data_IF_797808972380
#
_entry.id   IF_797808972380
#
_cell.length_a   1.000
_cell.length_b   1.000
_cell.length_c   1.000
_cell.angle_alpha   90.00
_cell.angle_beta   90.00
_cell.angle_gamma   90.00
#
_symmetry.space_group_name_H-M   'P 1'
#
loop_
_entity.id
_entity.type
_entity.pdbx_description
1 polymer ?
#
# COMPACT_ATOMS: atom_id res chain seq x y z
N UNK A 1 5.93 -30.32 -49.55
CA UNK A 1 6.12 -30.86 -48.35
C UNK A 1 5.92 -32.01 -47.91
N UNK A 2 4.35 -32.34 -48.16
CA UNK A 2 4.37 -33.79 -48.55
C UNK A 2 5.25 -35.19 -49.01
N UNK A 3 5.80 -34.62 -50.11
CA UNK A 3 6.42 -35.91 -50.90
C UNK A 3 8.18 -35.45 -50.49
N UNK A 4 8.51 -34.54 -49.50
CA UNK A 4 9.60 -34.30 -48.88
C UNK A 4 9.72 -35.43 -47.85
N UNK A 5 8.73 -35.14 -47.10
CA UNK A 5 8.11 -36.12 -45.80
C UNK A 5 8.32 -37.39 -46.21
N UNK A 6 7.78 -38.13 -46.99
CA UNK A 6 7.98 -39.43 -47.76
C UNK A 6 9.15 -40.33 -47.76
N UNK A 7 9.75 -39.32 -48.54
CA UNK A 7 11.23 -39.98 -48.78
C UNK A 7 11.56 -39.62 -47.48
N UNK A 8 12.26 -38.81 -46.32
CA UNK A 8 12.71 -38.96 -45.23
C UNK A 8 12.43 -40.05 -44.49
N UNK A 9 10.50 -40.64 -44.24
CA UNK A 9 10.39 -41.66 -43.42
C UNK A 9 10.80 -43.29 -44.02
N UNK A 10 11.07 -43.29 -44.92
CA UNK A 10 11.26 -44.62 -45.73
C UNK A 10 12.48 -45.22 -45.10
N UNK A 11 13.66 -44.30 -44.69
CA UNK A 11 14.93 -44.59 -44.00
C UNK A 11 14.82 -45.16 -43.15
N UNK A 12 13.85 -45.02 -41.99
CA UNK A 12 14.12 -44.53 -40.85
C UNK A 12 13.05 -45.72 -40.08
N UNK A 13 13.66 -46.46 -39.22
CA UNK A 13 13.51 -47.52 -38.86
C UNK A 13 12.00 -48.10 -38.09
N UNK A 14 11.22 -48.43 -38.40
CA UNK A 14 9.52 -48.38 -37.30
C UNK A 14 10.09 -48.34 -35.95
N UNK A 15 10.97 -49.05 -35.49
CA UNK A 15 11.46 -48.95 -34.03
C UNK A 15 11.37 -47.32 -33.30
N UNK A 16 12.29 -46.68 -34.53
CA UNK A 16 12.79 -45.34 -34.12
C UNK A 16 11.51 -44.18 -34.85
N UNK A 17 10.54 -44.73 -35.40
CA UNK A 17 9.29 -43.29 -35.75
C UNK A 17 8.76 -43.90 -33.99
N UNK A 18 8.17 -45.04 -33.78
CA UNK A 18 7.20 -45.01 -33.09
C UNK A 18 7.97 -44.59 -31.43
N UNK A 19 9.29 -44.54 -31.20
CA UNK A 19 9.64 -44.20 -30.39
C UNK A 19 9.60 -42.46 -30.44
N UNK A 20 9.94 -41.55 -31.32
CA UNK A 20 9.68 -40.84 -31.63
C UNK A 20 8.40 -39.97 -31.29
N UNK A 21 6.66 -41.01 -31.38
CA UNK A 21 5.73 -40.66 -30.86
C UNK A 21 5.35 -40.85 -29.87
N UNK A 22 6.17 -42.06 -28.75
CA UNK A 22 5.94 -41.77 -27.89
C UNK A 22 7.04 -40.65 -27.05
N UNK A 23 7.99 -40.70 -27.31
CA UNK A 23 8.50 -39.21 -26.48
C UNK A 23 7.95 -38.16 -26.44
N UNK A 24 7.17 -37.60 -28.15
CA UNK A 24 6.49 -36.73 -28.02
C UNK A 24 5.27 -36.41 -27.54
N UNK A 25 4.28 -37.91 -26.96
CA UNK A 25 3.01 -37.72 -26.21
C UNK A 25 3.57 -37.65 -25.08
N UNK A 26 4.83 -38.19 -24.43
CA UNK A 26 5.18 -37.81 -23.23
C UNK A 26 5.50 -36.51 -22.96
N UNK A 27 6.16 -35.75 -23.90
CA UNK A 27 6.51 -34.47 -23.76
C UNK A 27 5.41 -33.35 -24.23
N UNK A 28 4.13 -33.80 -24.93
CA UNK A 28 2.65 -32.77 -24.54
C UNK A 28 2.25 -33.11 -23.40
N UNK A 29 2.13 -34.28 -22.96
CA UNK A 29 1.27 -34.54 -21.58
C UNK A 29 2.18 -34.36 -20.23
N UNK A 30 3.23 -34.17 -20.16
CA UNK A 30 3.87 -33.26 -19.26
C UNK A 30 3.96 -31.61 -19.49
N UNK A 31 3.93 -30.98 -20.44
CA UNK A 31 4.03 -29.26 -20.62
C UNK A 31 2.61 -29.40 -20.76
N UNK A 32 1.44 -30.41 -21.19
CA UNK A 32 -0.30 -30.06 -20.31
C UNK A 32 -0.35 -30.18 -19.16
N UNK A 33 -0.09 -31.29 -18.34
CA UNK A 33 0.21 -31.20 -16.88
C UNK A 33 0.70 -29.94 -16.58
N UNK A 34 1.86 -29.73 -16.82
CA UNK A 34 2.94 -28.22 -16.25
C UNK A 34 1.50 -26.91 -16.35
N UNK A 35 1.10 -26.39 -17.87
CA UNK A 35 -0.25 -25.64 -17.91
C UNK A 35 -1.33 -26.23 -17.16
N UNK A 36 -1.75 -27.10 -16.96
CA UNK A 36 -3.18 -27.09 -15.88
C UNK A 36 -2.71 -26.78 -15.04
N UNK A 37 -1.57 -27.45 -14.07
CA UNK A 37 -0.73 -27.06 -12.89
C UNK A 37 -0.43 -25.69 -12.59
N UNK A 38 -0.42 -24.80 -14.07
CA UNK A 38 -0.15 -23.01 -14.02
C UNK A 38 -1.41 -22.52 -13.38
N UNK A 39 -2.34 -23.28 -14.44
CA UNK A 39 -4.24 -22.69 -14.55
C UNK A 39 -4.78 -23.01 -13.01
N UNK A 40 -4.38 -23.91 -12.51
CA UNK A 40 -5.48 -24.33 -11.21
C UNK A 40 -4.38 -22.98 -9.91
N UNK A 41 -3.06 -22.55 -10.75
CA UNK A 41 -2.69 -21.86 -9.36
C UNK A 41 -3.23 -19.74 -9.71
N UNK A 42 -4.39 -19.64 -9.45
CA UNK A 42 -5.07 -18.14 -9.49
C UNK A 42 -6.69 -18.39 -9.29
N UNK A 43 -7.33 -19.66 -8.69
CA UNK A 43 -8.25 -19.63 -8.03
C UNK A 43 -8.71 -19.41 -6.43
N UNK A 44 -7.98 -18.03 -6.31
CA UNK A 44 -8.63 -17.49 -4.59
C UNK A 44 -9.70 -17.35 -4.68
N UNK A 45 -10.32 -18.05 -3.97
CA UNK A 45 -11.95 -18.04 -3.04
C UNK A 45 -11.87 -16.59 -2.73
N UNK A 46 -12.84 -15.75 -2.84
CA UNK A 46 -12.85 -14.74 -1.71
C UNK A 46 -12.53 -14.96 -0.17
N UNK A 47 -11.30 -14.93 0.19
CA UNK A 47 -10.96 -15.62 1.58
C UNK A 47 -11.24 -14.71 2.57
N UNK A 48 -12.33 -15.41 3.56
CA UNK A 48 -13.14 -15.11 4.55
C UNK A 48 -12.01 -14.63 5.33
N UNK A 49 -11.59 -13.09 5.77
CA UNK A 49 -11.12 -12.42 6.57
C UNK A 49 -10.54 -12.95 8.16
N UNK A 50 -9.58 -13.56 8.46
CA UNK A 50 -8.98 -14.36 9.28
C UNK A 50 -8.89 -13.31 10.71
N UNK A 51 -9.73 -13.10 11.57
CA UNK A 51 -8.98 -13.27 12.97
C UNK A 51 -8.23 -11.86 13.83
N UNK A 52 -9.13 -10.44 13.43
CA UNK A 52 -8.61 -9.73 13.83
C UNK A 52 -8.54 -9.96 15.58
N UNK A 53 -8.02 -9.18 16.82
CA UNK A 53 -7.51 -9.55 17.59
C UNK A 53 -9.05 -9.29 18.10
N UNK A 54 -9.64 -10.05 19.49
CA UNK A 54 -10.86 -10.05 20.11
C UNK A 54 -10.82 -8.85 20.48
N UNK A 55 -9.88 -7.43 21.07
CA UNK A 55 -10.54 -5.81 21.11
C UNK A 55 -10.69 -5.67 19.87
N UNK A 56 -10.28 -5.80 19.07
CA UNK A 56 -10.37 -5.03 17.82
C UNK A 56 -11.69 -5.25 17.20
N UNK A 57 -12.08 -6.73 17.15
CA UNK A 57 -13.51 -7.28 17.03
C UNK A 57 -14.98 -6.38 17.95
N UNK A 58 -14.28 -6.57 19.45
CA UNK A 58 -15.17 -5.77 19.97
C UNK A 58 -15.49 -4.45 19.65
N UNK A 59 -14.66 -3.67 19.18
CA UNK A 59 -14.48 -1.94 18.65
C UNK A 59 -15.10 -2.06 17.56
N UNK A 60 -14.64 -3.01 16.65
CA UNK A 60 -15.86 -2.82 15.16
C UNK A 60 -17.09 -3.54 15.18
N UNK A 61 -17.38 -4.19 16.40
CA UNK A 61 -18.78 -4.47 16.46
C UNK A 61 -19.43 -3.85 17.16
N UNK A 62 -18.83 -3.09 18.17
CA UNK A 62 -19.57 -1.71 18.54
C UNK A 62 -20.11 -1.02 17.85
N UNK A 63 -18.55 0.03 16.84
CA UNK A 63 -19.47 0.38 15.60
C UNK A 63 -20.48 0.66 14.91
N UNK A 64 -19.64 -1.09 13.98
CA UNK A 64 -20.84 -2.01 13.42
C UNK A 64 -22.57 -1.40 14.26
N UNK A 65 -22.80 -1.91 15.08
CA UNK A 65 -24.08 -1.47 15.40
C UNK A 65 -24.77 -0.49 15.63
N UNK A 66 -23.63 0.59 16.12
CA UNK A 66 -24.38 1.94 16.55
C UNK A 66 -24.41 2.78 15.00
N UNK A 67 -23.45 2.06 13.78
CA UNK A 67 -23.91 2.64 12.64
C UNK A 67 -25.25 2.08 12.45
N UNK A 68 -25.36 0.69 12.01
CA UNK A 68 -27.02 -0.47 11.83
C UNK A 68 -27.96 0.71 12.81
N UNK A 69 -27.91 1.21 13.76
CA UNK A 69 -28.61 1.73 14.86
C UNK A 69 -29.20 3.14 14.41
N UNK A 70 -28.19 4.31 13.76
CA UNK A 70 -28.18 6.03 14.21
C UNK A 70 -27.89 6.39 12.82
N UNK A 71 -26.46 5.42 11.88
CA UNK A 71 -26.18 6.13 10.61
C UNK A 71 -24.96 6.31 10.75
N UNK A 72 -23.97 6.16 9.71
CA UNK A 72 -22.52 6.49 9.89
C UNK A 72 -22.32 8.29 10.19
N UNK A 73 -22.98 8.93 9.77
CA UNK A 73 -22.54 10.43 10.93
C UNK A 73 -22.51 10.12 11.75
N UNK A 74 -23.74 9.92 12.53
CA UNK A 74 -24.21 10.07 14.00
C UNK A 74 -23.40 8.90 14.94
N UNK A 75 -22.70 8.39 14.40
CA UNK A 75 -21.85 6.71 14.50
C UNK A 75 -20.09 7.67 14.27
N UNK A 76 -19.89 8.22 13.64
CA UNK A 76 -18.88 9.45 13.66
C UNK A 76 -18.47 9.97 14.12
N UNK A 77 -19.54 10.93 14.76
CA UNK A 77 -19.50 11.83 16.00
C UNK A 77 -19.25 11.25 17.08
N UNK A 78 -20.26 10.08 17.08
CA UNK A 78 -19.71 9.59 18.45
C UNK A 78 -18.25 9.19 18.48
N UNK A 79 -18.18 7.82 17.81
CA UNK A 79 -16.88 7.89 17.94
C UNK A 79 -15.60 8.21 18.16
N UNK A 80 -15.65 9.92 17.16
CA UNK A 80 -14.32 11.03 17.62
C UNK A 80 -14.43 11.46 19.00
N UNK A 81 -16.00 11.33 19.65
CA UNK A 81 -15.88 11.60 21.24
C UNK A 81 -14.92 10.52 21.90
N UNK A 82 -15.15 9.57 21.69
CA UNK A 82 -15.17 7.77 22.39
C UNK A 82 -13.39 7.96 22.79
N UNK A 83 -12.59 8.41 20.83
CA UNK A 83 -11.38 7.67 21.03
C UNK A 83 -10.29 8.96 21.56
N UNK A 84 -11.04 10.77 21.59
CA UNK A 84 -9.89 11.76 21.65
C UNK A 84 -9.66 11.66 22.59
N UNK A 85 -9.30 11.22 23.57
CA UNK A 85 -8.77 10.81 24.79
C UNK A 85 -7.62 9.45 24.73
N UNK A 86 -7.60 8.96 23.92
CA UNK A 86 -6.68 7.78 23.63
C UNK A 86 -5.06 8.87 22.80
N UNK A 87 -4.11 7.79 23.19
CA UNK A 87 -3.15 7.66 22.29
C UNK A 87 -3.11 8.11 20.50
N UNK A 88 -2.21 8.76 20.19
CA UNK A 88 -2.49 9.34 18.66
C UNK A 88 -2.46 8.24 18.02
N UNK A 89 -1.66 7.16 17.91
CA UNK A 89 -1.46 6.01 17.98
C UNK A 89 -2.44 4.79 17.48
N UNK A 90 -3.23 4.80 18.94
CA UNK A 90 -4.61 4.00 18.76
C UNK A 90 -5.92 4.75 18.31
N UNK A 91 -5.80 6.28 18.07
CA UNK A 91 -6.83 6.99 17.79
C UNK A 91 -6.83 6.96 16.26
N UNK A 92 -6.02 6.69 15.77
CA UNK A 92 -5.50 6.43 14.09
C UNK A 92 -6.23 4.90 14.13
N UNK A 93 -5.37 4.05 14.44
CA UNK A 93 -6.00 2.67 14.31
C UNK A 93 -7.24 1.90 14.67
N UNK A 94 -7.87 3.08 15.65
CA UNK A 94 -9.39 2.70 15.65
C UNK A 94 -10.03 3.33 14.64
N UNK A 95 -9.82 4.48 14.07
CA UNK A 95 -10.54 4.80 12.84
C UNK A 95 -10.46 3.79 11.52
N UNK A 96 -9.07 3.02 11.50
CA UNK A 96 -9.28 2.19 10.74
C UNK A 96 -10.56 1.02 10.47
N UNK A 97 -10.59 0.50 11.81
CA UNK A 97 -11.66 -0.24 12.45
C UNK A 97 -13.36 0.43 11.88
N UNK A 98 -13.66 1.69 12.52
CA UNK A 98 -14.59 2.49 12.10
C UNK A 98 -14.47 2.37 10.72
N UNK A 99 -13.92 3.07 9.68
CA UNK A 99 -13.55 2.76 8.31
C UNK A 99 -14.41 1.63 7.27
N UNK A 100 -13.47 0.72 7.75
CA UNK A 100 -14.37 -0.78 7.60
C UNK A 100 -15.50 -1.12 8.21
N UNK A 101 -16.39 -0.94 9.34
CA UNK A 101 -17.40 -1.12 10.05
C UNK A 101 -18.11 -0.09 9.20
N UNK A 102 -18.09 0.82 8.58
CA UNK A 102 -18.56 1.79 7.53
C UNK A 102 -19.17 1.24 6.31
N UNK A 103 -17.81 0.75 5.54
CA UNK A 103 -18.07 0.55 4.57
C UNK A 103 -19.04 -0.70 4.36
N UNK A 104 -18.89 -1.79 5.62
CA UNK A 104 -19.89 -2.92 5.69
C UNK A 104 -21.39 -2.44 5.44
N UNK A 105 -21.30 -1.46 6.52
CA UNK A 105 -22.86 -1.54 6.89
C UNK A 105 -23.72 -0.36 5.48
N UNK A 106 -22.95 0.42 4.92
CA UNK A 106 -23.38 1.62 3.93
C UNK A 106 -22.91 1.70 2.66
N UNK A 107 -21.92 0.56 2.45
CA UNK A 107 -21.44 0.76 1.04
C UNK A 107 -20.50 2.07 1.04
N UNK A 108 -20.17 2.19 -0.65
CA UNK A 108 -19.74 2.94 -0.96
C UNK A 108 -19.85 4.50 -0.65
N UNK A 109 -20.83 4.54 -1.18
CA UNK A 109 -21.75 5.63 -0.54
C UNK A 109 -21.56 6.60 0.81
N UNK A 110 -20.99 5.51 2.02
CA UNK A 110 -20.65 6.27 3.23
C UNK A 110 -19.18 6.57 3.04
N UNK A 111 -18.47 6.86 2.01
CA UNK A 111 -17.29 7.24 1.74
C UNK A 111 -17.32 9.24 2.44
N UNK A 112 -18.39 9.54 2.53
CA UNK A 112 -18.32 10.96 2.73
C UNK A 112 -18.76 11.31 4.88
N UNK A 113 -18.66 10.37 5.35
CA UNK A 113 -18.71 10.05 6.37
C UNK A 113 -17.40 10.18 7.03
N UNK A 114 -15.91 9.52 6.24
CA UNK A 114 -15.18 9.64 6.82
C UNK A 114 -14.57 11.28 6.35
N UNK A 115 -13.39 11.92 7.66
CA UNK A 115 -12.40 12.67 7.11
C UNK A 115 -11.06 12.63 7.45
N UNK A 116 -10.34 13.86 7.35
CA UNK A 116 -8.96 13.24 7.67
C UNK A 116 -8.46 12.81 8.97
N UNK A 117 -9.29 13.35 9.80
CA UNK A 117 -9.67 12.85 11.34
C UNK A 117 -8.20 12.09 11.71
N UNK A 118 -7.08 11.85 12.55
CA UNK A 118 -6.74 10.62 13.30
C UNK A 118 -5.75 10.13 11.93
N UNK A 119 -4.76 11.11 10.98
CA UNK A 119 -4.24 10.64 10.11
C UNK A 119 -5.25 9.75 9.05
N UNK A 120 -6.53 10.47 8.66
CA UNK A 120 -7.03 9.73 7.65
C UNK A 120 -7.32 8.13 7.84
N UNK A 121 -7.43 8.04 9.06
CA UNK A 121 -7.36 6.16 8.70
C UNK A 121 -8.69 5.68 8.61
N UNK A 122 -9.99 6.54 8.80
CA UNK A 122 -10.89 6.24 8.20
C UNK A 122 -10.93 5.73 7.09
N UNK A 123 -10.44 7.17 5.59
CA UNK A 123 -10.71 6.59 4.76
C UNK A 123 -9.85 5.58 4.22
N UNK A 124 -8.54 4.83 5.12
CA UNK A 124 -7.86 3.98 4.34
C UNK A 124 -8.84 2.56 4.45
N UNK A 125 -8.94 2.06 5.39
CA UNK A 125 -9.61 0.97 5.48
C UNK A 125 -11.10 0.85 4.93
N UNK A 126 -11.59 1.91 4.66
CA UNK A 126 -12.93 2.06 4.09
C UNK A 126 -12.93 2.11 2.66
N UNK A 127 -11.97 3.29 2.18
CA UNK A 127 -11.89 2.98 0.69
C UNK A 127 -10.81 1.82 0.04
N UNK A 128 -10.16 0.79 1.06
CA UNK A 128 -9.55 0.03 0.71
C UNK A 128 -10.08 -1.25 0.78
N UNK A 129 -11.23 -1.27 1.53
CA UNK A 129 -11.91 -2.31 1.75
C UNK A 129 -13.31 -1.86 0.04
N UNK A 130 -13.74 -0.80 -0.01
CA UNK A 130 -14.49 -0.36 -1.15
C UNK A 130 -14.37 -1.15 -2.13
N UNK A 131 -12.61 -0.89 -2.55
CA UNK A 131 -11.97 -1.43 -3.98
C UNK A 131 -11.50 -2.90 -4.03
N UNK A 132 -11.43 -3.40 -2.98
CA UNK A 132 -11.14 -4.89 -2.87
C UNK A 132 -12.27 -5.64 -3.13
N UNK A 133 -13.37 -5.03 -2.67
CA UNK A 133 -14.89 -5.79 -2.77
C UNK A 133 -15.40 -5.18 -3.97
N UNK A 134 -15.44 -4.31 -4.54
CA UNK A 134 -16.28 -3.51 -6.04
C UNK A 134 -15.48 -4.15 -6.98
N UNK A 135 -13.79 -3.69 -6.59
CA UNK A 135 -12.98 -3.93 -7.99
C UNK A 135 -12.52 -2.76 -8.33
N UNK A 136 -11.25 -2.42 -9.42
CA UNK A 136 -10.67 -1.40 -9.55
C UNK A 136 -11.82 -0.44 -10.78
N UNK A 137 -12.97 -0.78 -11.06
CA UNK A 137 -13.55 -0.29 -11.70
C UNK A 137 -14.04 1.01 -10.96
N UNK A 138 -14.33 0.96 -10.03
CA UNK A 138 -14.72 2.16 -9.03
C UNK A 138 -13.48 3.49 -8.75
N UNK A 139 -12.40 2.90 -8.85
CA UNK A 139 -11.15 3.92 -8.75
C UNK A 139 -11.28 5.35 -9.15
N UNK A 140 -11.87 5.56 -10.66
CA UNK A 140 -12.00 7.42 -11.46
C UNK A 140 -13.18 7.20 -10.50
N UNK A 141 -14.49 6.69 -9.97
CA UNK A 141 -15.68 7.63 -9.68
C UNK A 141 -15.07 7.67 -8.40
N UNK A 142 -14.57 7.51 -7.27
CA UNK A 142 -13.90 7.41 -5.90
C UNK A 142 -13.11 8.60 -5.69
N UNK A 143 -11.93 8.56 -6.30
CA UNK A 143 -11.01 9.91 -7.44
C UNK A 143 -11.84 11.20 -6.68
N UNK A 144 -13.14 11.05 -8.24
CA UNK A 144 -14.21 12.30 -8.24
C UNK A 144 -14.97 12.49 -7.06
N UNK A 145 -15.10 11.66 -6.67
CA UNK A 145 -15.88 12.29 -5.32
C UNK A 145 -15.08 12.95 -4.20
N UNK A 146 -13.62 12.10 -3.83
CA UNK A 146 -12.92 12.67 -3.20
C UNK A 146 -12.91 13.96 -3.60
N UNK A 147 -12.75 14.27 -4.61
CA UNK A 147 -11.85 15.92 -5.17
C UNK A 147 -13.12 16.97 -5.35
N UNK A 148 -14.32 16.03 -5.49
CA UNK A 148 -15.73 17.03 -5.55
C UNK A 148 -15.83 18.01 -4.41
N UNK A 149 -16.41 16.58 -3.34
CA UNK A 149 -16.73 16.97 -1.87
C UNK A 149 -15.82 17.44 -1.21
N UNK A 150 -14.41 16.91 -0.88
CA UNK A 150 -13.75 17.38 -0.50
C UNK A 150 -12.50 18.70 -0.18
N UNK A 151 -12.53 18.85 -1.89
CA UNK A 151 -11.95 19.80 -2.80
C UNK A 151 -10.40 19.98 -2.46
N UNK A 152 -9.36 20.55 -1.20
CA UNK A 152 -8.46 20.87 -0.72
C UNK A 152 -7.79 19.56 0.30
N UNK A 153 -9.41 19.43 1.05
CA UNK A 153 -8.97 18.17 2.16
C UNK A 153 -9.27 16.66 1.61
N UNK A 154 -9.38 16.57 0.33
CA UNK A 154 -9.44 15.46 -0.05
C UNK A 154 -8.68 14.47 -0.09
N UNK A 155 -7.44 15.15 0.18
CA UNK A 155 -6.12 14.08 -0.03
C UNK A 155 -5.84 12.72 0.61
N UNK A 156 -6.62 12.60 1.82
CA UNK A 156 -6.30 11.58 2.77
C UNK A 156 -7.54 10.15 2.26
N UNK A 157 -8.47 11.02 1.74
CA UNK A 157 -9.63 10.30 0.83
C UNK A 157 -8.80 9.57 -0.45
N UNK A 158 -7.76 10.46 -1.32
CA UNK A 158 -6.96 10.02 -2.61
C UNK A 158 -6.01 9.12 -1.90
N UNK A 159 -5.33 9.04 -0.74
CA UNK A 159 -4.22 8.09 -0.23
C UNK A 159 -4.85 7.01 0.10
N UNK A 160 -6.18 6.67 0.73
CA UNK A 160 -6.85 5.56 1.15
C UNK A 160 -7.21 5.23 -0.14
N UNK A 161 -7.53 5.40 -1.65
CA UNK A 161 -7.57 5.25 -2.96
C UNK A 161 -6.71 3.79 -3.16
N UNK A 162 -4.98 4.80 -2.88
CA UNK A 162 -3.58 4.05 -3.31
C UNK A 162 -3.79 3.07 -2.32
N UNK A 163 -4.02 2.21 -0.95
CA UNK A 163 -3.91 1.52 -0.32
C UNK A 163 -4.89 0.26 -1.34
N UNK A 164 -6.25 0.41 -1.57
CA UNK A 164 -7.07 -0.12 -2.05
C UNK A 164 -6.67 -0.66 -3.30
N UNK A 165 -5.87 0.01 -4.26
CA UNK A 165 -5.14 -0.42 -5.51
C UNK A 165 -4.52 -1.52 -5.27
N UNK A 166 -3.36 -1.64 -4.90
CA UNK A 166 -2.43 -2.25 -4.26
C UNK A 166 -2.76 -3.23 -3.68
N UNK A 167 -3.68 -3.30 -2.80
CA UNK A 167 -4.18 -4.43 -2.11
C UNK A 167 -5.18 -5.36 -2.72
N UNK A 168 -5.85 -4.93 -3.98
CA UNK A 168 -6.81 -5.49 -4.89
C UNK A 168 -6.07 -6.26 -6.01
N UNK A 169 -4.49 -5.78 -6.21
CA UNK A 169 -3.42 -6.26 -7.25
C UNK A 169 -2.66 -7.13 -7.22
N UNK A 170 -2.31 -7.19 -5.52
CA UNK A 170 -0.99 -7.76 -4.93
C UNK A 170 0.03 -7.30 -4.79
N UNK A 171 0.92 -7.52 -4.19
CA UNK A 171 1.97 -7.15 -3.36
C UNK A 171 3.35 -7.11 -4.05
N UNK A 172 3.82 -7.67 -5.31
CA UNK A 172 4.63 -8.09 -6.14
C UNK A 172 4.97 -6.89 -6.88
N UNK A 173 6.47 -6.78 -7.81
CA UNK A 173 6.98 -5.59 -7.86
C UNK A 173 6.40 -5.25 -9.44
N UNK A 174 5.91 -6.29 -9.86
CA UNK A 174 4.70 -6.09 -11.27
C UNK A 174 2.85 -5.70 -10.53
N UNK A 175 2.85 -5.91 -9.51
CA UNK A 175 1.65 -5.06 -9.39
C UNK A 175 1.51 -3.73 -8.54
N UNK A 176 3.09 -3.79 -8.25
CA UNK A 176 3.17 -1.90 -7.48
C UNK A 176 3.12 -1.24 -8.79
N UNK A 177 4.17 -1.79 -9.61
CA UNK A 177 4.22 -1.38 -11.05
C UNK A 177 2.59 -0.92 -12.09
N UNK A 178 1.71 -1.79 -11.72
CA UNK A 178 0.65 -1.75 -12.52
C UNK A 178 -0.46 -0.86 -11.02
N UNK A 179 -0.18 -0.96 -9.54
CA UNK A 179 -0.99 0.53 -9.21
C UNK A 179 -0.11 1.77 -9.42
N UNK A 180 0.68 1.81 -9.42
CA UNK A 180 1.44 3.36 -10.29
C UNK A 180 0.96 3.64 -11.24
N UNK A 181 0.75 3.04 -12.61
CA UNK A 181 -0.08 3.16 -13.62
C UNK A 181 -1.37 3.46 -13.55
N UNK A 182 -2.26 3.20 -12.59
CA UNK A 182 -3.70 3.63 -12.30
C UNK A 182 -3.50 4.72 -11.22
N UNK A 183 -2.57 4.76 -10.09
CA UNK A 183 -2.63 6.28 -10.15
C UNK A 183 -2.73 7.64 -10.82
N UNK A 184 -1.30 6.72 -11.64
CA UNK A 184 -1.27 8.09 -12.78
C UNK A 184 -2.35 8.21 -14.17
N UNK A 185 -3.29 7.44 -14.22
CA UNK A 185 -4.28 7.33 -15.44
C UNK A 185 -5.55 8.23 -14.06
N UNK A 186 -5.60 8.64 -13.40
CA UNK A 186 -6.63 9.33 -12.49
C UNK A 186 -6.96 10.66 -13.17
N UNK A 187 -8.16 10.91 -13.38
CA UNK A 187 -8.71 11.82 -14.41
C UNK A 187 -8.39 13.45 -13.39
N UNK A 188 -8.32 13.35 -12.16
CA UNK A 188 -7.97 14.76 -11.39
C UNK A 188 -6.30 14.61 -10.87
N UNK A 189 -5.93 15.13 -12.07
CA UNK A 189 -4.24 15.04 -11.58
C UNK A 189 -3.88 15.10 -10.27
N UNK A 190 -3.92 16.01 -9.58
CA UNK A 190 -4.22 16.34 -8.31
C UNK A 190 -4.05 15.19 -7.17
N UNK A 191 -4.68 14.51 -7.55
CA UNK A 191 -4.83 13.12 -6.92
C UNK A 191 -3.61 12.20 -6.80
N UNK A 192 -3.14 12.35 -7.70
CA UNK A 192 -2.33 11.34 -8.56
C UNK A 192 -1.06 10.99 -7.48
N UNK A 193 -0.62 12.17 -7.05
CA UNK A 193 0.45 12.02 -5.44
C UNK A 193 0.02 11.38 -4.63
N UNK A 194 -1.71 11.90 -3.85
CA UNK A 194 -2.14 11.30 -2.75
C UNK A 194 -2.22 9.56 -2.91
N UNK A 195 -2.57 9.08 -4.24
CA UNK A 195 -2.82 8.04 -4.19
C UNK A 195 -1.47 7.18 -4.63
N UNK A 196 -0.56 7.62 -5.16
CA UNK A 196 0.79 7.12 -5.09
C UNK A 196 1.40 6.76 -3.51
N UNK A 197 1.42 7.67 -2.81
CA UNK A 197 2.00 7.84 -1.16
C UNK A 197 0.87 7.00 -0.61
N UNK A 198 -0.28 6.75 -1.22
CA UNK A 198 -0.95 5.07 -0.47
C UNK A 198 -0.61 4.22 -1.08
N UNK A 199 -0.15 3.84 -2.44
CA UNK A 199 0.51 3.00 -2.95
C UNK A 199 2.30 2.51 -2.56
N UNK A 200 2.37 3.68 -2.34
CA UNK A 200 3.71 3.12 -1.52
C UNK A 200 4.10 2.49 -0.04
N UNK A 201 2.99 2.89 0.85
CA UNK A 201 2.65 3.34 2.13
C UNK A 201 2.65 1.83 2.33
N UNK A 202 1.59 1.07 1.27
CA UNK A 202 0.56 0.03 1.39
C UNK A 202 1.83 -1.20 0.89
N UNK A 203 2.56 -0.87 0.03
CA UNK A 203 3.37 -1.84 -0.66
C UNK A 203 4.96 -1.97 0.89
N UNK A 204 5.03 -1.06 1.55
CA UNK A 204 5.94 -1.03 2.51
C UNK A 204 5.46 -1.39 3.81
N UNK A 205 3.88 -1.61 4.17
CA UNK A 205 3.85 -1.84 5.64
C UNK A 205 2.39 -2.95 5.43
N UNK A 206 1.92 -2.94 4.45
CA UNK A 206 0.76 -3.93 3.91
C UNK A 206 -0.78 -4.05 4.74
N UNK A 207 -0.60 -2.64 5.04
CA UNK A 207 -1.74 -2.11 5.99
C UNK A 207 -3.56 -2.83 6.04
N UNK A 208 -3.50 -3.06 4.70
CA UNK A 208 -4.98 -3.85 4.33
C UNK A 208 -4.74 -5.52 4.44
N UNK A 209 -3.99 -5.66 4.69
CA UNK A 209 -3.85 -7.22 4.96
C UNK A 209 -4.05 -7.52 6.76
N UNK A 210 -3.93 -6.89 7.98
CA UNK A 210 -4.18 -6.66 9.26
C UNK A 210 -3.19 -7.42 9.63
N UNK A 211 -3.12 -8.65 10.23
CA UNK A 211 -2.47 -9.44 11.52
C UNK A 211 -1.75 -10.52 10.14
N UNK A 212 -2.20 -10.34 8.97
CA UNK A 212 -1.23 -11.07 8.01
C UNK A 212 -0.34 -9.99 7.00
N UNK A 213 -0.10 -8.84 7.43
CA UNK A 213 0.69 -7.75 6.81
C UNK A 213 2.17 -7.72 7.04
N UNK A 214 2.97 -7.74 6.10
CA UNK A 214 4.04 -7.87 6.46
C UNK A 214 4.84 -6.22 5.99
N UNK A 215 6.04 -6.35 6.84
CA UNK A 215 7.03 -5.02 6.69
C UNK A 215 7.74 -5.67 5.75
N UNK A 216 7.90 -4.84 4.16
CA UNK A 216 8.85 -5.11 3.82
C UNK A 216 9.89 -5.51 4.13
N UNK A 217 10.78 -6.05 3.92
CA UNK A 217 12.21 -6.38 4.40
C UNK A 217 13.50 -5.46 3.71
N UNK A 218 14.31 -4.88 4.58
CA UNK A 218 15.37 -4.03 4.33
C UNK A 218 16.59 -4.84 3.63
N UNK A 219 17.16 -4.27 2.41
CA UNK A 219 17.69 -5.20 1.54
C UNK A 219 19.42 -4.20 1.43
N UNK A 220 20.06 -4.52 2.28
CA UNK A 220 21.36 -3.87 2.40
C UNK A 220 22.15 -3.47 1.28
N UNK A 221 22.07 -4.25 0.21
CA UNK A 221 22.75 -4.17 -1.42
C UNK A 221 22.03 -3.23 -2.17
N UNK A 222 20.23 -3.03 -1.73
CA UNK A 222 19.47 -2.03 -2.68
C UNK A 222 18.90 -1.14 -1.76
N UNK A 223 18.96 -0.45 -0.64
CA UNK A 223 18.69 0.36 0.26
C UNK A 223 17.52 0.84 -0.55
N UNK A 224 17.69 1.33 -1.69
CA UNK A 224 16.86 2.27 -2.36
C UNK A 224 15.47 1.65 -3.17
N UNK A 225 16.05 -0.05 -3.44
CA UNK A 225 14.26 -0.81 -4.00
C UNK A 225 13.19 -0.24 -3.44
N UNK A 226 12.06 0.05 -4.18
CA UNK A 226 11.76 -0.14 -5.40
C UNK A 226 12.08 1.08 -6.25
N UNK A 227 12.33 2.36 -5.17
CA UNK A 227 12.29 3.24 -5.66
C UNK A 227 12.95 3.91 -6.85
N UNK A 228 14.37 3.52 -7.02
CA UNK A 228 14.76 4.00 -8.53
C UNK A 228 14.68 2.82 -9.86
N UNK A 229 13.83 1.84 -9.09
CA UNK A 229 13.20 1.17 -10.43
C UNK A 229 12.19 1.17 -10.90
N UNK A 230 11.01 2.09 -10.14
CA UNK A 230 10.18 2.79 -10.49
C UNK A 230 9.88 3.45 -11.45
N UNK A 231 8.75 3.95 -12.30
CA UNK A 231 9.10 4.95 -13.55
C UNK A 231 9.22 6.70 -12.83
N UNK A 232 9.59 7.26 -13.30
CA UNK A 232 10.65 8.40 -13.11
C UNK A 232 9.44 9.64 -12.62
N UNK A 233 8.24 9.50 -13.29
CA UNK A 233 7.13 10.57 -12.43
C UNK A 233 6.58 10.07 -10.76
N UNK A 234 7.07 9.09 -10.62
CA UNK A 234 6.73 8.22 -8.98
C UNK A 234 7.76 8.06 -8.08
N UNK A 235 8.81 8.22 -8.71
CA UNK A 235 10.47 8.57 -7.67
C UNK A 235 10.64 9.25 -6.68
N UNK A 236 9.80 10.57 -6.60
CA UNK A 236 9.95 11.57 -5.71
C UNK A 236 9.02 11.09 -4.51
N UNK A 237 7.72 10.92 -4.74
CA UNK A 237 6.59 10.29 -3.58
C UNK A 237 6.81 8.90 -2.91
N UNK A 238 8.19 7.68 -3.83
CA UNK A 238 8.94 6.69 -3.46
C UNK A 238 9.57 6.91 -2.24
N UNK A 239 10.38 8.05 -2.63
CA UNK A 239 12.05 8.35 -1.88
C UNK A 239 11.28 8.94 -0.60
N UNK A 240 9.97 9.76 -0.14
CA UNK A 240 9.30 9.98 0.34
C UNK A 240 8.96 9.18 1.57
N UNK A 241 8.05 8.38 1.04
CA UNK A 241 7.72 6.91 1.29
C UNK A 241 8.77 6.04 1.75
N UNK A 242 10.01 5.82 1.57
CA UNK A 242 11.08 4.86 1.45
C UNK A 242 11.64 5.51 2.72
N UNK A 243 12.23 6.96 3.02
CA UNK A 243 12.48 7.24 4.24
C UNK A 243 11.76 6.99 5.53
N UNK A 244 10.25 7.26 4.98
CA UNK A 244 9.67 6.60 6.33
C UNK A 244 9.37 5.29 6.84
N UNK A 245 9.43 4.27 5.58
CA UNK A 245 10.13 2.97 6.07
C UNK A 245 11.31 2.59 6.72
N UNK A 246 12.13 3.01 5.60
CA UNK A 246 13.56 2.57 6.87
C UNK A 246 13.09 3.11 8.43
N UNK A 247 12.92 4.55 8.70
CA UNK A 247 12.61 4.07 9.75
C UNK A 247 12.43 3.37 11.10
N UNK A 248 11.53 2.25 10.01
CA UNK A 248 10.70 1.19 11.22
C UNK A 248 11.77 -0.10 10.60
N UNK A 249 12.34 -0.24 8.97
CA UNK A 249 12.81 -1.15 8.60
C UNK A 249 14.29 -1.29 9.20
N UNK A 250 15.02 -0.50 9.15
CA UNK A 250 16.24 -0.83 9.65
C UNK A 250 16.28 -1.01 11.24
N UNK A 251 16.76 -2.52 11.61
CA UNK A 251 16.80 -2.50 12.98
C UNK A 251 18.09 -2.83 13.66
N UNK A 252 18.51 -1.34 13.62
CA UNK A 252 19.44 -1.03 14.38
C UNK A 252 18.82 0.36 15.72
N UNK A 253 19.84 0.40 16.84
CA UNK A 253 19.42 1.72 17.76
C UNK A 253 18.98 2.55 17.10
N UNK A 254 18.80 3.54 17.45
CA UNK A 254 17.79 4.87 16.75
C UNK A 254 18.59 5.98 16.41
N UNK A 255 20.02 5.96 17.32
CA UNK A 255 21.26 7.26 16.92
C UNK A 255 21.84 6.61 15.90
N UNK A 256 22.20 5.04 15.52
CA UNK A 256 22.84 4.37 14.24
C UNK A 256 21.53 4.74 13.27
N UNK A 257 20.05 4.29 13.87
CA UNK A 257 18.98 4.28 12.50
C UNK A 257 19.27 5.51 12.03
N UNK A 258 19.41 6.68 12.81
CA UNK A 258 19.17 8.31 12.05
C UNK A 258 19.95 8.64 11.41
N UNK A 259 21.48 8.24 11.48
CA UNK A 259 22.97 7.90 10.97
C UNK A 259 23.26 7.67 9.54
N UNK A 260 22.41 6.12 9.97
CA UNK A 260 22.43 5.77 8.46
C UNK A 260 21.35 6.47 7.56
N UNK A 261 20.01 7.21 7.66
CA UNK A 261 18.96 7.40 6.94
C UNK A 261 19.65 9.11 6.31
N UNK A 262 20.21 9.60 7.24
CA UNK A 262 20.90 10.68 6.77
C UNK A 262 21.85 10.30 5.72
N UNK A 263 22.71 9.58 5.91
CA UNK A 263 23.05 9.12 4.40
C UNK A 263 22.75 8.78 3.27
N UNK A 264 21.87 7.95 3.62
CA UNK A 264 20.99 7.01 2.20
C UNK A 264 20.17 8.17 1.61
N UNK A 265 19.66 9.52 2.88
CA UNK A 265 19.17 10.86 2.23
C UNK A 265 20.19 11.35 1.19
N UNK A 266 21.35 11.52 1.91
CA UNK A 266 22.25 12.30 0.83
C UNK A 266 22.46 11.53 -0.08
N UNK A 267 22.60 10.36 -0.36
CA UNK A 267 23.30 9.49 -1.67
C UNK A 267 21.66 9.49 -2.61
N UNK A 268 20.63 10.14 -2.23
CA UNK A 268 19.58 9.97 -3.22
C UNK A 268 19.63 11.03 -4.04
N UNK A 269 20.72 11.60 -4.22
CA UNK A 269 21.14 13.07 -5.21
C UNK A 269 19.14 13.92 -5.10
N UNK A 270 19.44 14.18 -6.56
CA UNK A 270 18.10 15.04 -6.48
C UNK A 270 16.98 15.11 -5.66
N UNK A 271 16.72 13.91 -5.10
CA UNK A 271 15.91 13.17 -4.05
C UNK A 271 15.99 13.46 -2.79
N UNK A 272 16.74 14.43 -2.80
CA UNK A 272 17.55 14.31 -0.94
C UNK A 272 16.03 14.82 -0.06
N UNK A 273 15.42 16.17 -0.74
CA UNK A 273 14.78 17.14 -0.10
C UNK A 273 13.57 16.33 0.17
N UNK A 274 12.47 15.28 -0.85
CA UNK A 274 11.96 14.64 -0.19
C UNK A 274 11.76 13.64 0.48
N UNK A 275 13.10 13.11 0.55
CA UNK A 275 13.88 11.73 1.42
C UNK A 275 13.93 12.65 2.82
N UNK A 276 14.71 13.43 3.12
CA UNK A 276 14.43 14.44 4.34
C UNK A 276 13.06 14.62 4.69
N UNK A 277 12.33 14.97 3.56
CA UNK A 277 10.64 15.74 4.60
C UNK A 277 10.16 14.57 4.78
N UNK A 278 9.89 13.06 4.50
CA UNK A 278 9.99 11.59 4.52
C UNK A 278 10.21 11.04 5.56
N UNK A 279 11.23 11.02 6.24
CA UNK A 279 12.25 11.03 6.96
C UNK A 279 11.61 11.51 8.73
N UNK A 280 11.37 13.08 8.48
CA UNK A 280 10.59 14.06 9.59
C UNK A 280 9.36 13.80 9.51
N UNK A 281 8.45 13.72 8.66
CA UNK A 281 7.07 13.47 9.11
C UNK A 281 6.35 11.55 9.70
N UNK A 282 8.17 10.52 9.51
CA UNK A 282 7.70 9.18 10.15
C UNK A 282 8.42 9.22 11.54
N UNK A 283 9.54 10.29 11.80
CA UNK A 283 10.51 10.44 12.78
C UNK A 283 9.33 10.56 14.19
N UNK A 284 8.90 11.55 13.80
CA UNK A 284 7.86 12.32 14.75
C UNK A 284 6.63 11.58 15.05
N UNK A 285 5.92 10.15 14.43
CA UNK A 285 5.03 9.10 15.05
C UNK A 285 6.09 8.36 15.50
N UNK A 286 6.77 7.68 15.07
CA UNK A 286 7.77 6.53 15.73
C UNK A 286 8.06 7.52 17.05
N UNK A 287 8.41 8.59 17.25
CA UNK A 287 8.87 8.91 18.76
C UNK A 287 6.83 9.32 19.80
N UNK A 288 6.12 8.82 19.39
CA UNK A 288 4.74 9.09 19.89
C UNK A 288 4.42 10.66 19.93
N UNK A 289 4.80 10.81 19.22
CA UNK A 289 4.46 12.94 18.24
C UNK A 289 5.23 13.61 19.22
N UNK A 290 6.49 13.44 20.11
CA UNK A 290 7.85 14.14 20.83
C UNK A 290 7.96 15.14 19.71
N UNK A 291 7.53 15.77 19.49
CA UNK A 291 7.61 17.02 18.34
C UNK A 291 9.11 17.76 18.87
N UNK A 292 9.64 18.20 20.43
CA UNK A 292 10.60 18.61 20.52
C UNK A 292 11.94 17.75 20.28
N UNK A 293 11.71 16.03 20.72
CA UNK A 293 12.62 15.36 20.29
C UNK A 293 12.57 15.03 18.78
N UNK A 294 11.88 15.41 18.29
CA UNK A 294 11.80 14.79 16.74
C UNK A 294 12.98 15.83 15.72
N UNK A 295 12.56 17.10 16.54
CA UNK A 295 13.65 18.53 15.93
C UNK A 295 15.02 17.99 16.10
N UNK A 296 15.57 17.86 18.07
CA UNK A 296 16.40 17.40 18.28
C UNK A 296 17.04 16.44 17.62
N UNK A 297 16.48 15.48 16.58
CA UNK A 297 17.24 14.71 15.90
C UNK A 297 16.91 14.89 14.74
N UNK A 298 16.50 15.90 14.21
CA UNK A 298 16.75 16.67 12.61
C UNK A 298 17.52 17.71 12.70
N UNK A 299 17.56 18.01 14.13
CA UNK A 299 18.90 19.06 13.93
C UNK A 299 20.29 18.53 14.34
N UNK A 300 20.45 17.07 14.25
CA UNK A 300 21.69 16.18 14.38
C UNK A 300 22.10 15.38 12.59
N UNK A 301 21.34 15.88 11.74
CA UNK A 301 21.35 15.62 10.47
C UNK A 301 22.73 16.59 10.07
N UNK A 302 23.20 16.35 9.18
CA UNK A 302 24.86 16.42 8.69
C UNK A 302 24.67 18.00 8.23
N UNK A 303 23.44 18.20 7.05
CA UNK A 303 23.39 19.51 6.26
C UNK A 303 22.20 20.09 6.70
N UNK A 304 22.76 21.18 6.61
CA UNK A 304 21.36 22.39 6.91
C UNK A 304 20.13 22.27 5.81
N UNK A 305 20.02 21.77 4.37
CA UNK A 305 19.06 21.75 4.02
C UNK A 305 18.29 20.16 4.45
N UNK A 306 18.93 19.45 4.46
CA UNK A 306 18.25 17.78 5.43
C UNK A 306 17.68 18.43 6.76
N UNK A 307 18.10 18.95 7.76
CA UNK A 307 17.67 19.01 8.90
C UNK A 307 16.20 20.54 8.45
N UNK A 308 16.44 21.52 8.06
CA UNK A 308 14.99 22.15 6.84
C UNK A 308 14.01 21.38 6.96
N UNK A 309 14.00 20.40 5.73
CA UNK A 309 13.52 19.30 4.97
C UNK A 309 12.61 18.31 6.05
N UNK A 310 14.14 17.78 7.27
CA UNK A 310 13.36 17.25 7.87
C UNK A 310 12.13 17.86 9.07
N UNK A 311 12.53 19.21 9.60
CA UNK A 311 11.65 19.72 10.57
C UNK A 311 9.91 20.09 9.52
N UNK A 312 10.12 20.37 8.42
CA UNK A 312 9.31 20.78 7.61
C UNK A 312 8.11 19.08 7.40
N UNK A 313 8.73 17.94 6.88
CA UNK A 313 8.44 16.75 7.79
C UNK A 313 7.49 16.50 9.54
N UNK A 314 8.32 16.74 9.51
CA UNK A 314 8.00 17.26 11.29
C UNK A 314 7.06 17.61 11.72
N UNK A 315 6.36 19.03 11.11
CA UNK A 315 5.03 19.58 11.49
C UNK A 315 4.00 19.43 10.80
N UNK A 316 4.13 18.67 9.03
CA UNK A 316 3.49 18.53 8.14
C UNK A 316 2.44 17.64 8.67
N UNK A 317 2.53 16.68 9.45
CA UNK A 317 1.05 15.98 10.20
C UNK A 317 1.01 15.55 11.70
N UNK A 318 0.96 17.27 12.33
CA UNK A 318 0.86 17.37 13.40
C UNK A 318 -0.91 17.52 13.25
N UNK A 319 -1.48 17.24 14.63
CA UNK A 319 -2.85 17.61 14.37
C UNK A 319 -3.13 18.67 14.78
N UNK A 320 -4.03 19.42 14.10
CA UNK A 320 -4.29 21.02 14.37
C UNK A 320 -5.54 21.52 15.48
#
# INVERSE_FOLDING_TARGET
MIHVLKKFLKDVPQKKILLFILISIILCLTIGSFLLLQTRSTSTKPQKVSFAKIADQIAYDKWSELIKKVGGEKAYSEFKIDIINKDIRNRHYQAHLFGEALYNNEGSKGIFVCDSEFDSGCYHSFLGLAIQTEGLNIVQDLSRQCSEHLGSTGGGCQHGIGHGILSSVGYDFPSLNKSIEICNGLEIKESTKNCLHGVFMEYNFQTMLLDRGKLRTFEENDPYFPCLTVAEHARAVCINQQAQWWTVAIKKNLEVRIKEIDKLCHESGELKDECFRGFGVKLVAYLGYDVPKAREFCASLADIRGKSMCQAGVTSNLPK
#
